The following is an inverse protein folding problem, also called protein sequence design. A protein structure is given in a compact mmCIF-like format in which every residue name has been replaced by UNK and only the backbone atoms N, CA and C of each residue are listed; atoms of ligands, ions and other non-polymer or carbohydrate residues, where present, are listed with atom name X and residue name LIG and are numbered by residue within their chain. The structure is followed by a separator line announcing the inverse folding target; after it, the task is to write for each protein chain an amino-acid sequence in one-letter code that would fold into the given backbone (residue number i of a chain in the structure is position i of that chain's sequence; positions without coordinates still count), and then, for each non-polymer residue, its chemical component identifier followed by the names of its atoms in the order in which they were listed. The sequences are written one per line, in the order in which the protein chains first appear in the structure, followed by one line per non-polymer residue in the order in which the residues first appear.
data_IF_168375292500
#
_entry.id   IF_168375292500
#
_cell.length_a   1.000
_cell.length_b   1.000
_cell.length_c   1.000
_cell.angle_alpha   90.00
_cell.angle_beta   90.00
_cell.angle_gamma   90.00
#
_symmetry.space_group_name_H-M   'P 1'
#
loop_
_entity.id
_entity.type
_entity.pdbx_description
1 polymer ?
#
# COMPACT_ATOMS: atom_id res chain seq x y z
N UNK A 1 -34.63 -9.11 -8.37
CA UNK A 1 -33.90 -8.86 -7.31
C UNK A 1 -34.23 -7.45 -7.67
N UNK A 2 -35.05 -6.80 -6.08
CA UNK A 2 -35.42 -5.51 -6.53
C UNK A 2 -34.28 -4.63 -5.73
N UNK A 3 -34.93 -3.22 -5.96
CA UNK A 3 -33.70 -2.07 -6.05
C UNK A 3 -33.07 -2.42 -4.38
N UNK A 4 -33.99 -2.70 -3.48
CA UNK A 4 -33.89 -2.35 -2.30
C UNK A 4 -32.53 -3.61 -2.19
N UNK A 5 -32.78 -4.51 -2.76
CA UNK A 5 -31.82 -5.86 -2.36
C UNK A 5 -30.46 -5.86 -2.98
N UNK A 6 -30.16 -4.67 -4.11
CA UNK A 6 -29.20 -4.44 -4.66
C UNK A 6 -28.34 -3.32 -3.88
N UNK A 7 -29.09 -2.78 -2.86
CA UNK A 7 -28.82 -1.86 -2.00
C UNK A 7 -28.16 -2.59 -0.48
N UNK A 8 -29.13 -3.78 -0.25
CA UNK A 8 -28.40 -4.17 0.72
C UNK A 8 -27.74 -4.95 0.50
N UNK A 9 -27.17 -5.88 -0.43
CA UNK A 9 -25.85 -6.50 -1.16
C UNK A 9 -24.99 -5.60 -1.01
N UNK A 10 -25.04 -4.20 -1.55
CA UNK A 10 -23.71 -3.12 -1.53
C UNK A 10 -23.59 -2.95 -0.41
N UNK A 11 -24.21 -2.33 0.76
CA UNK A 11 -24.17 -2.30 1.97
C UNK A 11 -23.35 -3.29 2.87
N UNK A 12 -23.73 -4.90 2.68
CA UNK A 12 -23.23 -5.85 2.90
C UNK A 12 -21.53 -5.99 2.14
N UNK A 13 -21.42 -5.43 0.81
CA UNK A 13 -20.46 -5.68 0.77
C UNK A 13 -18.52 -4.88 1.12
N UNK A 14 -19.87 -3.39 1.03
CA UNK A 14 -18.60 -2.63 1.71
C UNK A 14 -18.43 -2.90 3.10
N UNK A 15 -19.10 -2.95 4.19
CA UNK A 15 -19.66 -3.40 6.07
C UNK A 15 -18.20 -4.90 5.84
N UNK A 16 -18.73 -5.66 4.93
CA UNK A 16 -17.37 -6.99 4.85
C UNK A 16 -16.17 -6.36 4.82
N UNK A 17 -15.95 -5.98 3.42
CA UNK A 17 -14.72 -5.04 3.50
C UNK A 17 -13.87 -4.54 4.03
N UNK A 18 -14.67 -3.53 4.63
CA UNK A 18 -14.10 -2.68 6.11
C UNK A 18 -13.79 -3.71 6.68
N UNK A 19 -14.87 -4.66 7.32
CA UNK A 19 -14.62 -5.25 8.59
C UNK A 19 -13.29 -6.59 8.44
N UNK A 20 -13.02 -6.93 7.52
CA UNK A 20 -11.65 -7.37 6.77
C UNK A 20 -10.55 -7.00 7.14
N UNK A 21 -10.69 -5.17 6.57
CA UNK A 21 -9.40 -4.36 7.09
C UNK A 21 -9.11 -4.32 8.29
N UNK A 22 -10.25 -3.83 8.90
CA UNK A 22 -9.84 -3.70 10.45
C UNK A 22 -9.35 -4.36 11.21
N UNK A 23 -10.43 -5.82 10.61
CA UNK A 23 -9.73 -6.87 11.77
C UNK A 23 -7.99 -7.87 11.55
N UNK A 24 -7.53 -7.24 10.32
CA UNK A 24 -6.48 -7.40 9.24
C UNK A 24 -5.26 -6.74 9.82
N UNK A 25 -5.20 -5.08 10.31
CA UNK A 25 -4.68 -3.99 10.31
C UNK A 25 -4.59 -4.53 12.04
N UNK A 26 -5.82 -4.71 13.02
CA UNK A 26 -5.43 -4.90 14.04
C UNK A 26 -4.68 -5.91 14.64
N UNK A 27 -4.86 -7.28 14.05
CA UNK A 27 -4.12 -8.53 14.16
C UNK A 27 -2.18 -8.03 13.48
N UNK A 28 -2.20 -7.09 12.52
CA UNK A 28 -0.45 -7.14 12.28
C UNK A 28 -0.32 -5.68 13.18
N UNK A 29 -0.76 -5.02 13.79
CA UNK A 29 -0.09 -4.20 14.58
C UNK A 29 -0.54 -5.06 16.37
N UNK A 30 -0.84 -5.96 16.83
CA UNK A 30 -0.41 -6.60 17.89
C UNK A 30 0.42 -7.41 17.69
N UNK A 31 0.70 -7.87 16.00
CA UNK A 31 1.55 -9.18 15.99
C UNK A 31 3.02 -7.82 16.19
N UNK A 32 3.19 -6.85 15.61
CA UNK A 32 4.46 -5.78 15.71
C UNK A 32 4.52 -5.41 16.68
N UNK A 33 3.67 -4.81 17.97
CA UNK A 33 3.93 -4.47 19.23
C UNK A 33 4.61 -5.99 20.13
N UNK A 34 4.44 -7.21 19.47
CA UNK A 34 5.08 -7.94 20.00
C UNK A 34 6.52 -8.38 19.57
N UNK A 35 6.91 -7.90 18.51
CA UNK A 35 8.27 -8.03 18.04
C UNK A 35 9.18 -6.92 18.49
N UNK A 36 8.42 -5.58 18.93
CA UNK A 36 9.42 -4.56 19.27
C UNK A 36 9.21 -4.36 20.89
N UNK A 37 10.55 -4.77 21.56
CA UNK A 37 11.08 -5.25 22.83
C UNK A 37 10.53 -3.94 24.07
N UNK A 38 10.42 -4.41 24.96
CA UNK A 38 9.75 -4.62 25.92
C UNK A 38 9.17 -2.98 26.86
N UNK A 39 9.54 -2.04 25.58
CA UNK A 39 9.42 -0.49 26.14
C UNK A 39 7.95 0.23 25.39
N UNK A 40 7.25 0.02 24.52
CA UNK A 40 6.80 -0.02 23.90
C UNK A 40 5.16 -0.12 24.22
N UNK A 41 4.70 0.44 25.03
CA UNK A 41 3.27 0.14 25.78
C UNK A 41 2.53 1.46 25.34
N UNK A 42 1.51 1.06 23.95
CA UNK A 42 0.40 2.12 23.60
C UNK A 42 -0.78 2.06 24.42
N UNK A 43 -1.21 3.17 25.22
CA UNK A 43 -1.15 3.53 26.42
C UNK A 43 -3.44 2.80 26.10
N UNK A 44 -3.85 2.90 25.11
CA UNK A 44 -4.79 2.35 24.71
C UNK A 44 -4.95 1.86 23.57
N UNK A 45 -5.04 -0.03 23.36
CA UNK A 45 -5.19 -0.25 21.67
C UNK A 45 -6.53 0.09 20.75
N UNK A 46 -7.11 0.30 21.70
CA UNK A 46 -8.38 0.24 21.62
C UNK A 46 -8.92 -1.15 20.43
N UNK A 47 -8.32 -2.24 21.36
CA UNK A 47 -9.09 -3.26 21.01
C UNK A 47 -8.56 -4.56 21.69
N UNK A 48 -9.29 -5.76 21.82
CA UNK A 48 -8.65 -6.85 22.90
C UNK A 48 -8.74 -8.52 22.12
N UNK A 49 -8.11 -9.31 22.48
CA UNK A 49 -8.44 -10.50 22.10
C UNK A 49 -10.14 -10.92 21.69
N UNK A 50 -10.79 -10.51 22.75
CA UNK A 50 -12.27 -10.68 22.92
C UNK A 50 -12.80 -10.20 22.34
N UNK A 51 -12.60 -8.48 21.62
CA UNK A 51 -12.96 -7.99 20.56
C UNK A 51 -12.60 -8.29 19.24
N UNK A 52 -11.43 -9.33 18.81
CA UNK A 52 -10.90 -9.34 17.15
C UNK A 52 -11.69 -11.04 17.19
N UNK A 53 -11.54 -11.48 18.23
CA UNK A 53 -12.81 -12.84 18.14
C UNK A 53 -13.87 -12.52 18.03
N UNK A 54 -15.00 -11.47 18.42
CA UNK A 54 -16.26 -11.03 18.03
C UNK A 54 -16.29 -10.86 16.87
N UNK A 55 -15.49 -9.88 16.78
CA UNK A 55 -15.53 -9.07 15.29
C UNK A 55 -15.20 -10.41 13.77
N UNK A 56 -14.13 -11.30 14.43
CA UNK A 56 -14.11 -12.40 12.94
C UNK A 56 -15.62 -13.20 13.17
N UNK A 57 -15.93 -13.16 14.24
CA UNK A 57 -17.61 -14.03 14.49
C UNK A 57 -18.77 -13.01 13.71
N UNK A 58 -18.61 -11.95 13.56
CA UNK A 58 -19.61 -10.58 13.11
C UNK A 58 -19.18 -10.80 11.74
N UNK A 59 -18.23 -11.19 11.05
CA UNK A 59 -18.35 -11.07 9.73
C UNK A 59 -18.05 -12.18 9.28
N UNK A 60 -18.16 -13.47 9.71
CA UNK A 60 -18.54 -14.69 9.41
C UNK A 60 -20.33 -14.67 9.19
N UNK A 61 -21.04 -14.07 10.58
CA UNK A 61 -22.34 -13.36 10.31
C UNK A 61 -22.68 -12.40 8.92
N UNK A 62 -21.89 -11.94 8.72
CA UNK A 62 -22.06 -10.61 7.80
C UNK A 62 -21.75 -11.44 6.32
N UNK A 63 -20.78 -12.22 6.04
CA UNK A 63 -20.40 -13.17 4.93
C UNK A 63 -21.82 -14.08 4.86
N UNK A 64 -22.23 -14.84 6.10
CA UNK A 64 -23.37 -15.71 5.42
C UNK A 64 -24.68 -14.51 5.03
N UNK A 65 -24.98 -13.54 5.90
CA UNK A 65 -26.24 -12.91 5.10
C UNK A 65 -25.82 -12.38 3.72
N UNK A 66 -24.63 -11.24 3.12
CA UNK A 66 -24.20 -11.62 2.10
C UNK A 66 -24.86 -12.90 0.88
N UNK A 67 -24.45 -13.49 1.60
CA UNK A 67 -24.75 -15.05 -0.12
C UNK A 67 -25.98 -15.71 0.05
N UNK A 68 -27.12 -15.33 1.72
CA UNK A 68 -27.95 -15.45 2.07
C UNK A 68 -28.73 -14.53 0.65
N UNK A 69 -28.11 -12.96 0.54
CA UNK A 69 -29.12 -12.26 -0.02
C UNK A 69 -28.89 -12.45 -1.58
N UNK A 70 -27.35 -12.52 -1.80
CA UNK A 70 -27.03 -13.07 -3.36
C UNK A 70 -28.19 -14.62 -4.01
N UNK A 71 -29.12 -15.18 -3.24
CA UNK A 71 -29.84 -16.44 -3.39
C UNK A 71 -28.56 -17.54 -3.97
N UNK A 72 -27.58 -17.55 -2.55
CA UNK A 72 -26.55 -18.59 -3.13
C UNK A 72 -26.45 -19.79 -2.20
N UNK A 73 -27.48 -20.27 -1.81
CA UNK A 73 -27.76 -21.23 -0.65
C UNK A 73 -26.44 -22.94 -0.64
N UNK A 74 -26.17 -22.87 -1.99
CA UNK A 74 -25.35 -23.81 -1.85
C UNK A 74 -24.01 -23.46 -1.67
N UNK A 75 -23.09 -22.55 -1.99
CA UNK A 75 -22.33 -21.40 -1.27
C UNK A 75 -22.56 -20.86 0.20
N UNK A 76 -23.50 -20.64 0.36
CA UNK A 76 -23.74 -20.78 1.84
C UNK A 76 -23.70 -22.08 2.55
N UNK A 77 -24.35 -23.10 2.42
CA UNK A 77 -23.69 -23.97 3.02
C UNK A 77 -22.36 -24.32 3.20
N UNK A 78 -21.62 -24.43 1.74
CA UNK A 78 -20.01 -24.55 2.10
C UNK A 78 -19.47 -23.85 3.06
N UNK A 79 -19.99 -22.27 2.71
CA UNK A 79 -19.23 -21.34 3.56
C UNK A 79 -19.40 -21.85 5.39
N UNK A 80 -20.58 -22.01 5.75
CA UNK A 80 -20.73 -22.49 6.55
C UNK A 80 -20.69 -23.91 7.28
N UNK A 81 -20.36 -24.86 6.60
CA UNK A 81 -19.85 -25.81 6.70
C UNK A 81 -18.21 -25.93 7.04
N UNK A 82 -17.55 -24.91 6.21
CA UNK A 82 -16.33 -24.95 6.22
C UNK A 82 -15.39 -24.75 7.81
N UNK A 83 -16.73 -23.48 8.00
CA UNK A 83 -15.46 -22.30 8.64
C UNK A 83 -16.40 -22.50 10.21
N UNK A 84 -17.74 -22.80 10.34
CA UNK A 84 -18.13 -23.22 11.85
C UNK A 84 -17.30 -23.85 12.92
N UNK A 85 -16.91 -24.49 12.48
CA UNK A 85 -15.96 -24.91 13.51
C UNK A 85 -14.73 -24.18 13.59
N UNK A 86 -14.06 -23.30 13.31
CA UNK A 86 -12.91 -22.63 12.95
C UNK A 86 -13.57 -21.08 14.11
N UNK A 87 -14.51 -20.85 13.91
CA UNK A 87 -15.24 -19.53 14.32
C UNK A 87 -15.97 -20.10 15.84
N UNK A 88 -16.67 -21.21 16.34
CA UNK A 88 -16.73 -21.65 17.29
C UNK A 88 -15.80 -21.85 18.74
N UNK A 89 -14.59 -22.26 17.84
CA UNK A 89 -13.30 -23.28 18.64
C UNK A 89 -12.41 -21.48 18.76
N UNK A 90 -12.33 -20.78 20.30
CA UNK A 90 -11.81 -19.95 20.48
C UNK A 90 -10.34 -20.24 20.28
N UNK A 91 -9.68 -21.54 20.49
CA UNK A 91 -8.32 -21.71 19.68
C UNK A 91 -8.14 -21.76 18.14
N UNK A 92 -8.73 -21.89 17.61
CA UNK A 92 -8.94 -21.91 15.88
C UNK A 92 -9.16 -20.76 15.46
N UNK A 93 -10.04 -19.67 16.00
CA UNK A 93 -10.51 -18.60 15.46
C UNK A 93 -9.29 -17.62 15.64
N UNK A 94 -8.02 -17.46 16.06
CA UNK A 94 -7.05 -16.72 15.97
C UNK A 94 -5.77 -17.53 15.93
N UNK A 95 -6.30 -18.74 14.75
CA UNK A 95 -5.07 -19.22 14.59
C UNK A 95 -4.18 -18.39 13.55
N UNK A 96 -3.31 -17.93 13.65
CA UNK A 96 -2.05 -17.30 12.62
C UNK A 96 -0.83 -17.94 11.85
N UNK A 97 -0.29 -17.50 11.15
CA UNK A 97 1.05 -18.09 10.39
C UNK A 97 1.32 -17.49 9.71
N UNK A 98 2.56 -17.94 8.86
CA UNK A 98 2.93 -16.84 7.61
C UNK A 98 2.78 -18.29 6.46
N UNK A 99 1.68 -17.11 6.12
CA UNK A 99 1.01 -18.08 4.83
C UNK A 99 1.26 -18.01 3.57
N UNK A 100 2.34 -17.26 3.47
CA UNK A 100 3.19 -17.16 2.44
C UNK A 100 4.71 -16.89 2.84
N UNK A 101 5.66 -17.63 1.57
CA UNK A 101 7.09 -17.18 2.34
C UNK A 101 7.38 -16.53 2.56
N UNK A 102 6.98 -14.84 1.86
CA UNK A 102 7.06 -13.66 2.02
C UNK A 102 6.23 -12.84 2.88
N UNK A 103 5.51 -13.72 3.34
CA UNK A 103 4.04 -13.01 4.67
C UNK A 103 4.42 -12.32 5.65
N UNK A 104 3.62 -11.26 6.76
CA UNK A 104 3.84 -11.60 7.81
C UNK A 104 2.84 -12.35 8.42
N UNK A 105 3.22 -12.69 9.89
CA UNK A 105 2.35 -13.60 10.56
C UNK A 105 0.35 -12.80 10.33
N UNK A 106 -0.78 -13.71 9.69
CA UNK A 106 -1.70 -13.50 9.21
C UNK A 106 -2.59 -14.58 9.75
N UNK A 107 -3.98 -14.10 10.48
CA UNK A 107 -4.98 -14.48 10.95
C UNK A 107 -5.58 -15.57 9.40
N UNK A 108 -5.39 -16.82 9.54
CA UNK A 108 -5.43 -17.86 8.61
C UNK A 108 -7.26 -17.68 8.34
N UNK A 109 -7.91 -17.43 9.10
CA UNK A 109 -9.37 -17.35 9.00
C UNK A 109 -9.52 -16.44 8.35
N UNK A 110 -8.77 -14.85 8.24
CA UNK A 110 -9.75 -14.12 7.23
C UNK A 110 -8.86 -13.88 6.29
N UNK A 111 -7.97 -14.83 5.86
CA UNK A 111 -7.26 -15.04 4.58
C UNK A 111 -8.02 -16.39 3.79
N UNK A 112 -8.88 -17.11 4.70
CA UNK A 112 -9.70 -18.43 3.88
C UNK A 112 -11.08 -17.57 3.28
N UNK A 113 -11.64 -16.23 4.56
CA UNK A 113 -12.61 -15.55 4.05
C UNK A 113 -12.29 -14.93 2.87
N UNK A 114 -11.33 -14.53 2.59
CA UNK A 114 -10.64 -13.29 1.21
C UNK A 114 -10.62 -14.39 0.44
N UNK A 115 -10.43 -15.33 0.20
CA UNK A 115 -9.91 -16.81 -0.89
C UNK A 115 -11.82 -16.80 -1.03
N UNK A 116 -12.69 -17.43 -0.11
CA UNK A 116 -13.63 -17.83 -0.38
C UNK A 116 -14.47 -16.61 -1.10
N UNK A 117 -14.18 -15.57 -0.97
CA UNK A 117 -15.17 -14.00 -1.61
C UNK A 117 -14.15 -13.50 -2.97
N UNK A 118 -13.17 -14.17 -3.61
CA UNK A 118 -12.27 -13.93 -4.28
C UNK A 118 -13.45 -13.96 -5.56
N UNK A 119 -14.44 -15.08 -6.04
CA UNK A 119 -14.67 -15.03 -7.10
C UNK A 119 -16.11 -13.71 -7.48
N UNK A 120 -16.11 -13.08 -6.44
CA UNK A 120 -16.94 -12.08 -6.58
C UNK A 120 -16.68 -10.46 -6.85
N UNK A 121 -16.80 -9.78 -7.74
CA UNK A 121 -16.06 -8.53 -8.59
C UNK A 121 -15.33 -7.87 -7.47
N UNK A 122 -16.34 -7.47 -6.03
CA UNK A 122 -16.11 -6.45 -5.04
C UNK A 122 -15.16 -6.48 -4.40
N UNK A 123 -14.65 -8.36 -4.25
CA UNK A 123 -13.78 -8.81 -3.00
C UNK A 123 -12.65 -9.54 -4.02
N UNK A 124 -12.58 -8.79 -4.88
CA UNK A 124 -11.32 -9.37 -5.93
C UNK A 124 -10.39 -9.09 -5.73
N UNK A 125 -9.20 -9.28 -4.83
CA UNK A 125 -8.15 -8.62 -4.47
C UNK A 125 -6.79 -8.79 -5.32
N UNK A 126 -7.16 -9.67 -6.65
CA UNK A 126 -6.13 -9.30 -8.29
C UNK A 126 -6.68 -7.90 -8.44
N UNK A 127 -7.82 -8.05 -8.62
CA UNK A 127 -8.44 -6.80 -9.22
C UNK A 127 -8.04 -5.47 -8.61
N UNK A 128 -8.55 -5.31 -6.89
CA UNK A 128 -7.84 -4.22 -6.44
C UNK A 128 -6.22 -4.20 -6.11
N UNK A 129 -5.29 -4.63 -5.98
CA UNK A 129 -4.23 -5.31 -6.74
C UNK A 129 -3.60 -4.03 -7.31
N UNK A 130 -4.58 -4.55 -8.72
CA UNK A 130 -4.18 -3.76 -9.79
C UNK A 130 -4.64 -2.54 -9.79
N UNK A 131 -6.12 -2.39 -9.34
CA UNK A 131 -6.80 -1.03 -9.12
C UNK A 131 -5.62 0.21 -8.24
N UNK A 132 -5.20 -0.20 -7.11
CA UNK A 132 -4.16 0.39 -6.51
C UNK A 132 -2.77 0.43 -6.75
N UNK A 133 -2.14 -0.36 -7.87
CA UNK A 133 -0.97 -0.02 -8.50
C UNK A 133 -1.19 0.60 -9.53
N UNK A 134 -2.13 0.76 -10.38
CA UNK A 134 -2.49 1.89 -11.59
C UNK A 134 -2.82 3.38 -10.70
N UNK A 135 -3.32 3.04 -9.34
CA UNK A 135 -3.93 4.59 -8.66
C UNK A 135 -2.21 4.72 -8.19
N UNK A 136 -1.47 3.84 -7.41
CA UNK A 136 -0.39 4.70 -7.29
C UNK A 136 0.72 4.88 -8.09
N UNK A 137 1.09 4.03 -9.57
CA UNK A 137 1.58 4.74 -10.42
C UNK A 137 0.85 6.11 -11.61
N UNK A 138 -0.23 6.71 -10.94
CA UNK A 138 -0.57 7.61 -11.48
C UNK A 138 -0.66 8.79 -10.46
N UNK A 139 -1.06 8.65 -9.38
CA UNK A 139 -0.17 9.56 -8.63
C UNK A 139 1.48 9.77 -8.53
N UNK A 140 2.34 8.84 -8.49
CA UNK A 140 4.03 9.04 -8.33
C UNK A 140 3.93 9.61 -9.86
N UNK A 141 3.44 9.62 -11.11
CA UNK A 141 3.34 10.19 -12.29
C UNK A 141 3.26 11.95 -12.22
N UNK A 142 2.45 12.46 -11.16
CA UNK A 142 1.76 13.61 -11.18
C UNK A 142 2.58 14.32 -10.35
N UNK A 143 3.70 13.67 -9.61
CA UNK A 143 4.61 14.46 -8.73
C UNK A 143 4.79 15.78 -9.10
N UNK A 144 5.11 16.26 -9.93
CA UNK A 144 5.52 17.61 -11.10
C UNK A 144 3.98 18.62 -10.68
N UNK A 145 2.78 18.09 -11.28
CA UNK A 145 1.75 18.49 -10.73
C UNK A 145 1.41 18.82 -9.30
N UNK A 146 1.63 17.74 -8.14
CA UNK A 146 1.50 17.89 -6.79
C UNK A 146 2.58 18.95 -6.34
N UNK A 147 4.02 19.26 -6.54
CA UNK A 147 4.53 20.04 -6.18
C UNK A 147 4.46 21.52 -6.64
N UNK A 148 4.09 21.56 -7.77
CA UNK A 148 3.39 23.08 -8.11
C UNK A 148 2.27 23.44 -7.02
N UNK A 149 1.21 22.55 -6.88
CA UNK A 149 0.37 23.12 -6.56
C UNK A 149 0.09 23.58 -4.87
N UNK A 150 1.54 22.43 -4.23
CA UNK A 150 1.87 22.67 -3.01
C UNK A 150 2.62 24.01 -3.22
N UNK A 151 2.79 24.68 -4.41
CA UNK A 151 3.64 26.19 -4.19
C UNK A 151 5.04 26.11 -3.42
N UNK A 152 5.86 25.10 -3.35
CA UNK A 152 7.10 24.67 -3.12
C UNK A 152 8.32 24.88 -3.90
N UNK A 153 9.35 25.20 -3.43
CA UNK A 153 10.77 25.11 -4.23
C UNK A 153 11.44 23.73 -3.70
N UNK A 154 11.61 23.65 -5.07
CA UNK A 154 12.55 21.83 -4.64
C UNK A 154 14.16 22.24 -4.46
N UNK A 155 14.47 21.76 -3.60
CA UNK A 155 15.95 22.11 -3.24
C UNK A 155 16.54 20.78 -3.36
N UNK A 156 15.64 19.66 -2.83
CA UNK A 156 16.66 18.20 -2.24
C UNK A 156 15.15 17.66 -2.73
N UNK A 157 15.51 16.08 -2.65
CA UNK A 157 14.39 15.02 -2.65
C UNK A 157 13.32 14.64 -1.79
N UNK A 158 13.79 15.47 -0.42
CA UNK A 158 12.89 15.63 0.65
C UNK A 158 11.49 16.60 0.78
N UNK A 159 11.93 17.68 -0.81
CA UNK A 159 11.09 18.67 -0.96
C UNK A 159 9.67 18.08 -1.52
N UNK A 160 9.99 17.03 -2.46
CA UNK A 160 9.23 16.30 -3.27
C UNK A 160 8.47 15.39 -2.09
N UNK A 161 8.85 14.12 -1.74
CA UNK A 161 8.84 12.93 -1.23
C UNK A 161 7.55 13.19 -0.04
N UNK A 162 7.89 14.55 0.84
CA UNK A 162 7.03 14.94 1.47
C UNK A 162 5.57 15.37 1.42
N UNK A 163 5.56 16.61 0.04
CA UNK A 163 4.37 16.84 -0.89
C UNK A 163 3.79 15.19 -1.02
N UNK A 164 3.96 14.50 -1.86
CA UNK A 164 3.72 13.28 -2.69
C UNK A 164 3.15 12.03 -1.41
N UNK A 165 3.90 12.02 -0.16
CA UNK A 165 3.33 10.97 0.92
C UNK A 165 2.10 11.81 1.49
N UNK A 166 2.32 13.13 1.54
CA UNK A 166 0.74 13.77 1.99
C UNK A 166 -0.19 13.46 1.47
N UNK A 167 -0.35 13.24 -0.30
CA UNK A 167 -1.32 12.94 -0.98
C UNK A 167 -1.45 11.37 -1.40
N UNK A 168 -0.47 10.89 -0.82
CA UNK A 168 -0.41 9.34 -1.04
C UNK A 168 -1.17 8.80 0.65
N UNK A 169 -1.35 9.61 1.61
CA UNK A 169 -2.05 9.61 2.80
C UNK A 169 -3.09 10.01 2.78
N UNK A 170 -3.96 10.44 1.53
CA UNK A 170 -5.21 10.41 1.80
C UNK A 170 -5.93 9.14 1.25
N UNK A 171 -5.32 8.42 0.46
CA UNK A 171 -5.44 7.16 -0.35
C UNK A 171 -5.02 5.98 0.76
N UNK A 172 -4.04 5.82 1.33
CA UNK A 172 -3.19 4.86 1.80
C UNK A 172 -3.02 5.43 3.29
N UNK A 173 -3.94 5.03 4.42
CA UNK A 173 -3.51 5.64 5.57
C UNK A 173 -2.67 5.11 6.63
N UNK A 174 -2.04 4.11 5.98
CA UNK A 174 -0.54 3.66 6.16
C UNK A 174 0.58 3.96 5.86
N UNK A 175 0.58 5.24 5.07
CA UNK A 175 1.40 5.08 4.33
C UNK A 175 2.61 6.82 5.21
N UNK A 176 4.00 6.04 5.27
CA UNK A 176 4.96 6.08 6.39
C UNK A 176 6.13 6.87 5.68
N UNK A 177 6.90 7.72 6.21
CA UNK A 177 8.35 8.10 5.64
C UNK A 177 9.40 7.46 6.67
N UNK A 178 10.51 6.91 5.90
CA UNK A 178 12.09 7.00 6.66
C UNK A 178 11.98 6.45 8.37
N UNK A 179 11.58 7.25 8.75
CA UNK A 179 11.22 7.24 10.41
C UNK A 179 10.70 6.48 11.62
N UNK A 180 10.04 5.46 10.46
CA UNK A 180 8.69 4.50 11.39
C UNK A 180 8.89 2.95 11.12
N UNK A 181 9.65 2.81 10.17
CA UNK A 181 10.07 1.34 9.66
C UNK A 181 11.56 1.23 8.56
N UNK A 182 12.11 0.96 9.09
CA UNK A 182 13.34 0.20 8.80
C UNK A 182 13.39 -1.15 8.46
N UNK A 183 13.77 -1.55 7.56
CA UNK A 183 14.20 -2.98 7.67
C UNK A 183 15.51 -3.37 7.59
N UNK A 184 15.87 -4.60 8.51
CA UNK A 184 17.33 -4.71 9.22
C UNK A 184 17.64 -6.07 8.46
N UNK A 185 18.19 -6.04 7.27
CA UNK A 185 19.05 -7.17 6.74
C UNK A 185 20.48 -7.27 7.04
N UNK A 186 20.91 -8.33 7.05
CA UNK A 186 21.94 -8.75 7.70
C UNK A 186 23.15 -7.36 8.68
N UNK A 187 22.95 -6.57 8.34
CA UNK A 187 23.79 -5.42 9.04
C UNK A 187 23.61 -3.65 8.10
N UNK A 188 22.77 -3.97 7.27
CA UNK A 188 22.31 -2.48 6.41
C UNK A 188 21.11 -2.38 6.87
N UNK A 189 20.70 -0.88 7.68
CA UNK A 189 19.36 -0.33 7.40
C UNK A 189 18.95 0.14 6.19
N UNK A 190 18.27 -0.29 5.58
CA UNK A 190 17.27 0.44 4.55
C UNK A 190 16.61 1.42 4.93
N UNK A 191 16.03 2.42 4.24
CA UNK A 191 15.26 3.73 4.82
C UNK A 191 14.59 3.95 3.75
N UNK A 192 13.30 3.67 3.04
CA UNK A 192 13.35 4.10 1.57
C UNK A 192 12.03 5.43 2.10
N UNK A 193 12.30 6.38 1.30
CA UNK A 193 11.47 7.76 1.07
C UNK A 193 10.14 7.56 1.57
N UNK A 194 9.37 6.30 1.07
CA UNK A 194 7.95 6.35 1.50
C UNK A 194 7.77 4.66 1.57
N UNK A 195 7.15 4.72 2.45
CA UNK A 195 6.45 3.33 2.97
C UNK A 195 5.12 3.28 2.44
N UNK A 196 4.57 2.66 1.85
CA UNK A 196 3.21 1.61 1.75
C UNK A 196 2.91 0.52 2.00
N UNK A 197 2.59 -0.06 3.08
CA UNK A 197 2.72 -1.08 3.55
C UNK A 197 1.15 -1.86 3.56
N UNK A 198 0.07 -1.13 3.54
CA UNK A 198 -1.40 -2.30 2.45
C UNK A 198 -0.82 -2.40 1.49
N UNK A 199 0.35 -1.83 0.82
CA UNK A 199 0.87 -2.42 -0.96
C UNK A 199 1.72 -3.18 -0.82
N UNK A 200 2.26 -3.49 -0.16
CA UNK A 200 3.88 -3.78 0.53
C UNK A 200 4.87 -3.13 -0.27
N UNK A 201 4.52 -1.91 -0.71
CA UNK A 201 5.10 -1.45 -1.69
C UNK A 201 6.12 -0.26 -1.03
N UNK A 202 7.32 0.01 -1.20
CA UNK A 202 8.57 0.89 -0.89
C UNK A 202 8.58 1.93 -2.26
N UNK A 203 9.06 3.39 -2.19
CA UNK A 203 9.61 4.17 -2.88
C UNK A 203 10.50 4.79 -2.67
N UNK A 204 11.51 4.90 -3.35
CA UNK A 204 12.83 5.84 -3.45
C UNK A 204 12.48 6.82 -4.71
N UNK A 205 12.85 8.13 -4.39
CA UNK A 205 12.84 9.05 -4.98
C UNK A 205 14.33 9.78 -5.35
N UNK A 206 14.55 10.24 -6.67
CA UNK A 206 15.41 11.11 -6.98
C UNK A 206 15.18 12.22 -7.53
N UNK A 207 15.69 13.66 -7.18
CA UNK A 207 15.96 14.76 -7.63
C UNK A 207 17.09 15.14 -8.68
N UNK A 208 17.06 15.24 -9.67
CA UNK A 208 18.12 15.49 -11.12
C UNK A 208 17.74 17.26 -11.21
N UNK A 209 18.55 18.31 -10.90
CA UNK A 209 18.73 19.67 -10.98
C UNK A 209 19.28 20.25 -12.18
N UNK A 210 20.43 19.24 -12.07
CA UNK A 210 22.09 19.73 -12.92
C UNK A 210 22.35 18.89 -14.00
N UNK A 211 23.01 19.37 -15.18
CA UNK A 211 23.50 18.19 -15.93
C UNK A 211 24.90 17.52 -15.12
N UNK A 212 25.06 17.88 -14.00
CA UNK A 212 26.64 17.28 -12.94
C UNK A 212 26.11 15.93 -12.59
N UNK A 213 24.42 16.27 -12.11
CA UNK A 213 23.92 15.06 -11.35
C UNK A 213 24.33 13.61 -12.11
N UNK A 214 24.85 12.38 -11.86
CA UNK A 214 24.62 11.84 -12.43
C UNK A 214 23.23 10.63 -12.26
N UNK A 215 22.51 10.65 -13.19
CA UNK A 215 21.76 9.57 -13.28
C UNK A 215 22.05 7.92 -13.60
N UNK A 216 22.99 7.97 -13.89
CA UNK A 216 23.51 6.18 -14.24
C UNK A 216 24.14 6.20 -12.76
N UNK A 217 24.53 6.74 -11.59
CA UNK A 217 25.33 6.41 -10.65
C UNK A 217 24.04 6.45 -9.91
N UNK A 218 22.72 7.20 -9.92
CA UNK A 218 22.04 6.84 -8.89
C UNK A 218 21.15 5.43 -9.99
N UNK A 219 21.25 5.35 -10.50
CA UNK A 219 20.43 4.01 -11.30
C UNK A 219 21.42 2.71 -10.77
N UNK A 220 22.53 2.82 -10.72
CA UNK A 220 23.45 1.28 -10.29
C UNK A 220 23.15 1.83 -8.84
N UNK A 221 23.11 2.76 -7.99
CA UNK A 221 22.87 2.49 -6.39
C UNK A 221 21.64 1.82 -6.08
N UNK A 222 20.48 2.12 -7.03
CA UNK A 222 19.31 1.61 -6.54
C UNK A 222 19.46 0.13 -7.12
N UNK A 223 19.95 0.23 -8.31
CA UNK A 223 20.48 -1.30 -8.56
C UNK A 223 21.06 -2.48 -7.93
N UNK A 224 21.99 -1.85 -7.06
CA UNK A 224 22.76 -2.41 -5.90
C UNK A 224 21.66 -3.01 -4.58
N UNK A 225 20.61 -1.98 -4.49
CA UNK A 225 20.07 -1.98 -3.29
C UNK A 225 19.10 -2.64 -3.56
N UNK A 226 18.41 -2.37 -4.89
CA UNK A 226 17.66 -4.13 -5.47
C UNK A 226 17.96 -5.38 -5.69
N UNK A 227 19.57 -5.82 -5.33
CA UNK A 227 19.75 -6.90 -4.81
C UNK A 227 19.78 -7.13 -3.27
N UNK A 228 19.80 -6.26 -2.69
CA UNK A 228 19.73 -6.59 -1.04
C UNK A 228 18.27 -6.30 -0.55
N UNK A 229 16.77 -6.27 -1.95
CA UNK A 229 15.99 -6.54 -1.03
C UNK A 229 15.77 -7.94 -1.72
N UNK A 230 16.27 -8.70 -2.33
CA UNK A 230 15.64 -10.08 -2.58
C UNK A 230 15.39 -11.10 -1.39
N UNK A 231 14.23 -10.93 -0.86
CA UNK A 231 14.29 -11.82 0.29
C UNK A 231 13.74 -11.27 1.50
N UNK A 232 13.05 -9.67 1.54
CA UNK A 232 12.58 -9.32 2.65
C UNK A 232 10.90 -9.59 2.38
N UNK A 233 10.85 -9.58 3.82
CA UNK A 233 9.12 -10.28 3.78
C UNK A 233 8.18 -9.17 4.01
N UNK A 234 8.94 -7.95 4.44
CA UNK A 234 7.70 -7.00 4.52
C UNK A 234 7.38 -6.28 3.59
N UNK A 235 8.10 -5.84 2.53
CA UNK A 235 8.15 -5.42 1.28
C UNK A 235 8.44 -6.33 -0.17
N UNK A 236 7.44 -6.30 -1.04
CA UNK A 236 7.57 -7.30 -1.70
C UNK A 236 7.70 -6.05 -3.25
N UNK A 237 6.80 -4.93 -3.51
CA UNK A 237 7.26 -4.00 -4.97
C UNK A 237 7.80 -3.10 -4.60
N UNK A 238 8.79 -2.32 -5.17
CA UNK A 238 10.09 -1.38 -5.22
C UNK A 238 9.42 -0.49 -6.52
N UNK A 239 9.85 0.73 -6.12
CA UNK A 239 9.14 1.99 -7.06
C UNK A 239 10.57 3.05 -6.96
N UNK A 240 11.72 3.00 -7.88
CA UNK A 240 11.82 4.38 -8.15
C UNK A 240 11.23 5.01 -8.85
N UNK A 241 11.71 6.58 -8.36
CA UNK A 241 10.91 7.29 -8.99
C UNK A 241 12.33 9.06 -9.54
N UNK A 242 12.53 8.85 -10.93
CA UNK A 242 13.38 9.97 -10.86
C UNK A 242 12.62 11.57 -10.89
N UNK A 243 12.54 12.07 -10.37
CA UNK A 243 12.13 13.53 -11.19
C UNK A 243 13.19 14.23 -11.64
N UNK A 244 13.15 14.82 -13.26
CA UNK A 244 13.87 15.55 -13.57
C UNK A 244 13.24 17.12 -13.80
N UNK A 245 14.22 18.19 -13.23
CA UNK A 245 13.80 19.60 -12.74
C UNK A 245 13.11 20.10 -14.74
N UNK A 246 14.36 19.80 -15.55
CA UNK A 246 14.37 19.87 -17.03
C UNK A 246 14.52 18.82 -17.87
N UNK A 247 13.77 18.77 -19.08
CA UNK A 247 13.48 17.87 -19.71
C UNK A 247 14.90 17.69 -20.40
N UNK A 248 15.88 19.27 -20.79
CA UNK A 248 16.93 19.32 -21.41
C UNK A 248 17.94 18.37 -20.37
N UNK A 249 17.84 17.77 -19.42
CA UNK A 249 18.72 16.70 -17.98
C UNK A 249 19.01 16.14 -19.21
N UNK A 250 18.12 15.25 -19.22
CA UNK A 250 17.76 13.24 -19.99
C UNK A 250 16.30 13.69 -20.52
N UNK A 251 16.27 12.34 -21.51
CA UNK A 251 15.28 12.01 -22.58
C UNK A 251 14.15 10.61 -21.05
N UNK A 252 13.18 10.57 -21.26
CA UNK A 252 12.44 9.41 -20.13
C UNK A 252 13.30 8.53 -21.34
N UNK A 253 13.66 8.37 -22.85
CA UNK A 253 13.94 7.45 -23.65
C UNK A 253 15.79 6.87 -23.13
N UNK A 254 16.29 7.92 -22.37
CA UNK A 254 17.81 7.37 -22.29
C UNK A 254 17.76 7.52 -20.90
N UNK A 255 17.25 7.55 -20.13
CA UNK A 255 17.05 6.93 -18.45
C UNK A 255 16.16 5.75 -18.61
N UNK A 256 15.29 5.08 -19.15
CA UNK A 256 14.91 3.58 -19.47
C UNK A 256 15.80 2.97 -19.76
N UNK A 257 16.37 3.39 -20.97
CA UNK A 257 17.40 2.60 -22.09
C UNK A 257 18.56 2.23 -20.86
N UNK A 258 18.99 3.35 -19.77
CA UNK A 258 19.65 2.81 -18.97
C UNK A 258 19.46 1.93 -17.99
N UNK A 259 18.12 2.13 -17.39
CA UNK A 259 17.31 1.26 -16.41
C UNK A 259 17.00 0.07 -17.07
N UNK A 260 16.91 -0.42 -18.23
CA UNK A 260 16.35 -1.96 -18.48
C UNK A 260 18.10 -2.41 -18.94
N UNK A 261 18.82 -2.16 -19.60
CA UNK A 261 20.08 -2.31 -19.09
C UNK A 261 20.80 -3.00 -18.26
N UNK A 262 20.93 -2.21 -16.70
CA UNK A 262 21.05 -3.02 -15.49
C UNK A 262 20.23 -4.52 -15.03
N UNK A 263 19.01 -4.50 -15.84
CA UNK A 263 18.20 -5.92 -15.56
C UNK A 263 17.79 -6.14 -13.76
N UNK A 264 17.08 -4.90 -13.77
CA UNK A 264 16.46 -4.95 -11.94
C UNK A 264 15.82 -6.56 -12.21
N UNK A 265 14.90 -6.60 -10.67
CA UNK A 265 14.72 -7.44 -10.49
C UNK A 265 12.85 -7.04 -10.89
N UNK A 266 11.86 -7.98 -11.16
CA UNK A 266 10.67 -8.05 -11.76
C UNK A 266 9.87 -7.26 -10.81
N UNK A 267 10.10 -7.82 -9.72
CA UNK A 267 9.32 -6.24 -8.49
C UNK A 267 10.17 -4.71 -8.56
N UNK A 268 10.62 -4.34 -9.55
CA UNK A 268 10.85 -2.98 -9.40
C UNK A 268 10.33 -2.23 -10.92
N UNK A 269 9.69 -0.93 -10.64
CA UNK A 269 9.10 -0.43 -11.72
C UNK A 269 10.03 0.99 -11.76
N UNK A 270 10.00 1.56 -12.43
CA UNK A 270 10.34 2.78 -12.85
C UNK A 270 9.42 3.64 -13.17
N UNK A 271 9.63 5.08 -12.63
CA UNK A 271 8.74 5.90 -12.86
C UNK A 271 9.54 7.50 -13.33
N UNK A 272 9.46 7.88 -14.62
CA UNK A 272 10.52 9.04 -14.81
C UNK A 272 9.37 10.27 -14.64
N UNK A 273 9.22 11.24 -14.04
CA UNK A 273 8.66 12.67 -13.67
C UNK A 273 9.60 13.70 -14.29
N UNK A 274 9.24 14.81 -15.70
CA UNK A 274 9.79 15.65 -16.09
C UNK A 274 9.31 16.56 -15.44
N UNK A 275 9.69 18.07 -14.72
CA UNK A 275 9.25 18.81 -14.37
C UNK A 275 8.68 19.76 -15.26
N UNK A 276 7.56 20.68 -15.67
CA UNK A 276 7.13 21.65 -16.33
C UNK A 276 7.98 22.93 -16.14
N UNK A 277 7.82 23.88 -16.95
CA UNK A 277 8.44 25.06 -16.26
C UNK A 277 7.34 25.36 -15.37
N UNK A 278 8.06 26.46 -14.26
CA UNK A 278 6.90 27.03 -13.40
C UNK A 278 6.75 28.65 -14.27
N UNK A 279 5.92 28.54 -14.62
CA UNK A 279 4.68 29.53 -15.21
C UNK A 279 4.43 30.41 -13.86
N UNK A 280 5.70 31.45 -13.35
CA UNK A 280 5.27 32.26 -12.48
C UNK A 280 3.62 32.89 -12.64
N UNK A 281 2.97 32.57 -12.10
CA UNK A 281 1.44 33.20 -12.27
C UNK A 281 1.57 34.43 -11.61
N UNK A 282 1.99 35.68 -12.72
CA UNK A 282 1.92 36.98 -11.91
C UNK A 282 0.54 37.63 -11.74
N UNK A 283 0.16 37.23 -10.34
CA UNK A 283 -1.14 37.88 -9.91
C UNK A 283 -0.84 39.47 -10.17
N UNK A 284 -1.38 40.09 -11.29
CA UNK A 284 -1.20 41.33 -11.99
C UNK A 284 -2.39 41.86 -10.52
N UNK A 285 -2.36 42.09 -9.40
CA UNK A 285 -3.10 43.33 -8.90
C UNK A 285 -3.68 44.08 -9.70
N UNK A 286 -4.59 44.38 -10.55
CA UNK A 286 -5.40 45.57 -10.68
C UNK A 286 -5.96 46.24 -9.84
N UNK A 287 -5.82 47.18 -9.31
CA UNK A 287 -6.18 48.25 -8.18
C UNK A 287 -7.44 49.06 -9.06
N UNK A 288 -8.81 48.82 -8.58
CA UNK A 288 -10.08 49.41 -9.14
C UNK A 288 -10.14 50.92 -8.67
N UNK A 289 -10.34 51.80 -9.16
CA UNK A 289 -10.48 52.88 -8.70
C UNK A 289 -11.82 53.17 -7.77
#
# INVERSE_FOLDING_TARGET
MSILEKEEINYLSEKIKNRLNIIEQTHYNHFKQQELEEDYVEDYPGWTTEWLKKSIQELYVMISAYLEAKQMPILLNNFQKKFLDSITNDKKILLSGILHPEGDDELIITNEFRSFLSPFKYFDHMRINEENVVKLTSILKNTDFIIKNCNIEVVREADIYNQVKWVLGLYYPTCRLKNKASFIQEFKTYEPDILIPELKTAIEYKFISKASDNIDNFIDQVRTDANNYVGDRSYENFIAVIYLEDSSLATTKQIQTSWNSKNFPLNWELVVVIGSPTTHKQIITVKGH
#
